data_IF_442117097222
#
_entry.id   IF_442117097222
#
_cell.length_a   1.000
_cell.length_b   1.000
_cell.length_c   1.000
_cell.angle_alpha   90.00
_cell.angle_beta   90.00
_cell.angle_gamma   90.00
#
_symmetry.space_group_name_H-M   'P 1'
#
loop_
_entity.id
_entity.type
_entity.pdbx_description
1 polymer ?
#
# COMPACT_ATOMS: atom_id res chain seq x y z
N UNK A 1 47.79 -31.97 1.04
CA UNK A 1 46.36 -32.18 1.95
C UNK A 1 45.72 -32.22 0.84
N UNK A 2 45.14 -33.11 0.52
CA UNK A 2 43.85 -33.00 -0.97
C UNK A 2 42.62 -31.88 -0.35
N UNK A 3 42.49 -30.72 -1.08
CA UNK A 3 41.50 -29.83 -0.69
C UNK A 3 40.43 -30.37 -1.81
N UNK A 4 39.39 -30.56 -0.54
CA UNK A 4 37.71 -31.74 -0.93
C UNK A 4 36.89 -30.50 -1.35
N UNK A 5 37.17 -29.25 -1.63
CA UNK A 5 36.25 -28.05 -2.54
C UNK A 5 37.39 -27.89 -3.54
N UNK A 6 36.35 -28.19 -4.36
CA UNK A 6 36.75 -27.78 -6.23
C UNK A 6 36.31 -26.06 -6.66
N UNK A 7 36.85 -25.14 -6.50
CA UNK A 7 36.12 -24.10 -6.98
C UNK A 7 36.67 -23.64 -8.52
N UNK A 8 35.26 -24.12 -9.15
CA UNK A 8 34.55 -23.91 -10.41
C UNK A 8 33.99 -22.56 -11.07
N UNK A 9 35.33 -21.93 -11.57
CA UNK A 9 34.89 -20.79 -11.98
C UNK A 9 34.78 -20.63 -13.08
N UNK A 10 33.13 -20.87 -13.73
CA UNK A 10 32.76 -21.35 -15.02
C UNK A 10 31.19 -20.21 -15.03
N UNK A 11 31.70 -19.48 -15.78
CA UNK A 11 30.23 -18.19 -16.11
C UNK A 11 29.20 -18.80 -16.87
N UNK A 12 29.57 -19.42 -17.83
CA UNK A 12 28.41 -20.19 -18.77
C UNK A 12 27.58 -21.01 -17.76
N UNK A 13 28.04 -21.99 -16.58
CA UNK A 13 27.29 -22.47 -15.91
C UNK A 13 26.26 -21.18 -15.29
N UNK A 14 26.27 -20.08 -14.86
CA UNK A 14 25.92 -19.51 -13.70
C UNK A 14 24.34 -18.90 -14.31
N UNK A 15 24.25 -19.68 -15.42
CA UNK A 15 22.49 -19.10 -15.64
C UNK A 15 21.69 -19.02 -15.04
N UNK A 16 21.43 -20.04 -13.42
CA UNK A 16 20.38 -20.14 -12.64
C UNK A 16 20.11 -18.27 -11.95
N UNK A 17 21.29 -17.45 -12.36
CA UNK A 17 21.50 -15.98 -11.33
C UNK A 17 20.33 -15.00 -12.01
N UNK A 18 20.07 -15.46 -13.47
CA UNK A 18 19.02 -14.56 -13.81
C UNK A 18 17.49 -15.16 -13.48
N UNK A 19 17.07 -15.94 -12.59
CA UNK A 19 16.06 -15.86 -11.97
C UNK A 19 15.84 -14.64 -10.90
N UNK A 20 17.04 -14.18 -10.23
CA UNK A 20 17.23 -13.54 -9.17
C UNK A 20 17.06 -12.30 -9.93
N UNK A 21 18.39 -12.11 -10.80
CA UNK A 21 17.57 -10.87 -11.99
C UNK A 21 16.37 -10.24 -12.06
N UNK A 22 15.60 -11.37 -13.17
CA UNK A 22 14.75 -11.10 -13.11
C UNK A 22 13.34 -10.66 -12.32
N UNK A 23 13.33 -11.11 -11.10
CA UNK A 23 12.94 -11.23 -10.00
C UNK A 23 12.98 -9.50 -9.59
N UNK A 24 14.37 -9.04 -9.66
CA UNK A 24 14.63 -7.35 -9.36
C UNK A 24 14.16 -6.78 -10.31
N UNK A 25 14.06 -6.82 -11.68
CA UNK A 25 13.65 -6.55 -13.19
C UNK A 25 12.00 -6.04 -12.92
N UNK A 26 12.17 -4.34 -13.44
CA UNK A 26 10.81 -4.22 -12.92
C UNK A 26 9.99 -2.91 -14.26
N UNK A 27 8.66 -2.81 -14.12
CA UNK A 27 8.71 -2.01 -15.93
C UNK A 27 8.50 -0.39 -15.60
N UNK A 28 8.28 -0.04 -14.62
CA UNK A 28 8.74 1.04 -13.94
C UNK A 28 8.36 1.24 -12.42
N UNK A 29 9.29 2.39 -12.42
CA UNK A 29 8.51 3.07 -10.65
C UNK A 29 8.89 3.99 -10.40
N UNK A 30 7.48 4.35 -9.48
CA UNK A 30 6.48 5.91 -9.36
C UNK A 30 7.15 6.41 -8.33
N UNK A 31 6.84 7.77 -8.07
CA UNK A 31 7.02 8.64 -6.68
C UNK A 31 6.27 8.80 -5.89
N UNK A 32 5.73 8.37 -4.09
CA UNK A 32 4.70 8.37 -3.51
C UNK A 32 5.02 8.32 -2.40
N UNK A 33 4.26 8.99 -1.20
CA UNK A 33 4.79 8.57 0.36
C UNK A 33 3.62 8.24 1.16
N UNK A 34 3.30 8.22 2.00
CA UNK A 34 2.64 7.56 3.26
C UNK A 34 2.03 8.36 3.95
N UNK A 35 0.55 8.58 3.58
CA UNK A 35 -0.66 9.49 4.00
C UNK A 35 -0.68 8.72 5.23
N UNK A 36 0.04 8.90 6.25
CA UNK A 36 -0.02 8.62 7.92
C UNK A 36 0.25 9.37 8.45
N UNK A 37 0.04 9.55 9.96
CA UNK A 37 0.54 10.29 10.60
C UNK A 37 1.62 10.02 11.96
N UNK A 38 2.89 9.49 11.09
CA UNK A 38 3.97 8.94 11.30
C UNK A 38 5.13 10.18 11.67
N UNK A 39 4.91 11.74 11.51
CA UNK A 39 5.89 12.85 10.86
C UNK A 39 6.64 12.40 9.96
N UNK A 40 7.32 11.39 9.26
CA UNK A 40 8.09 11.12 8.82
C UNK A 40 8.32 11.58 7.08
N UNK A 41 6.98 11.89 6.36
CA UNK A 41 6.91 12.57 5.00
C UNK A 41 8.00 12.04 4.54
N UNK A 42 8.36 10.87 3.70
CA UNK A 42 9.35 9.91 3.03
C UNK A 42 8.65 9.94 2.16
N UNK A 43 9.53 10.27 1.23
CA UNK A 43 9.53 10.06 -0.40
C UNK A 43 10.24 8.70 -0.75
N UNK A 44 9.15 7.49 -1.23
CA UNK A 44 9.50 6.01 -1.96
C UNK A 44 9.47 6.27 -3.53
N UNK A 45 10.08 5.13 -3.77
CA UNK A 45 10.28 5.06 -5.20
C UNK A 45 8.94 3.50 -4.97
N UNK A 46 8.13 3.55 -5.70
CA UNK A 46 7.19 2.32 -5.75
C UNK A 46 7.40 1.61 -7.05
N UNK A 47 7.80 0.01 -6.48
CA UNK A 47 7.99 -0.48 -7.96
C UNK A 47 6.82 -1.28 -8.71
N UNK A 48 6.16 -1.41 -10.07
CA UNK A 48 5.68 -2.04 -10.40
C UNK A 48 6.02 -2.48 -11.57
N UNK A 49 5.56 -4.12 -11.75
CA UNK A 49 6.34 -4.99 -12.77
C UNK A 49 4.90 -5.83 -12.89
N UNK A 50 4.87 -6.42 -14.16
CA UNK A 50 3.65 -6.89 -14.42
C UNK A 50 2.35 -6.26 -14.51
N UNK A 51 2.54 -5.08 -14.19
CA UNK A 51 0.91 -4.07 -14.21
C UNK A 51 0.97 -4.18 -12.63
N UNK A 52 1.35 -4.63 -11.67
CA UNK A 52 1.18 -4.96 -10.54
C UNK A 52 2.38 -3.94 -9.34
N UNK A 53 1.72 -3.45 -8.15
CA UNK A 53 2.72 -3.28 -7.61
C UNK A 53 3.41 -4.17 -6.52
N UNK A 54 4.63 -4.52 -6.28
CA UNK A 54 5.28 -5.00 -6.10
C UNK A 54 6.28 -5.00 -4.64
N UNK A 55 6.77 -4.34 -4.37
CA UNK A 55 7.48 -3.20 -3.66
C UNK A 55 7.60 -1.82 -3.68
N UNK A 56 8.38 -1.13 -2.49
CA UNK A 56 8.91 -0.01 -2.63
C UNK A 56 10.04 0.01 -2.04
N UNK A 57 10.96 1.02 -2.35
CA UNK A 57 12.19 1.38 -1.90
C UNK A 57 12.42 3.15 -1.34
N UNK A 58 13.16 3.69 -0.59
CA UNK A 58 13.40 4.92 -0.49
C UNK A 58 13.63 5.37 -1.37
N UNK A 59 13.02 6.52 -1.57
CA UNK A 59 14.05 7.50 -2.76
C UNK A 59 15.02 8.12 -1.60
N UNK A 60 16.09 8.35 -2.52
CA UNK A 60 17.61 9.24 -1.59
C UNK A 60 17.67 10.76 -2.81
N UNK A 61 16.76 10.81 -3.24
CA UNK A 61 17.20 12.37 -4.27
C UNK A 61 16.46 13.61 -3.59
N UNK A 62 16.13 13.69 -1.97
CA UNK A 62 15.98 14.88 -1.41
C UNK A 62 17.01 16.16 -1.84
N UNK A 63 16.79 17.35 -2.17
CA UNK A 63 17.75 18.55 -1.80
C UNK A 63 18.97 18.39 -0.58
N UNK A 64 19.67 18.73 -1.02
CA UNK A 64 21.18 18.67 0.14
C UNK A 64 20.13 20.17 0.85
N UNK A 65 20.77 20.15 1.93
CA UNK A 65 20.36 21.40 2.69
C UNK A 65 21.90 22.60 2.80
N UNK A 66 23.38 21.79 3.36
CA UNK A 66 24.20 22.22 3.24
C UNK A 66 25.59 20.83 2.82
N UNK A 67 26.73 21.62 2.56
CA UNK A 67 27.60 20.36 2.14
C UNK A 67 28.38 20.21 3.57
N UNK A 68 28.11 20.76 4.67
CA UNK A 68 28.66 20.41 6.25
C UNK A 68 27.39 19.87 7.38
N UNK A 69 26.04 19.25 6.70
CA UNK A 69 25.43 18.44 7.71
C UNK A 69 24.74 17.40 6.07
N UNK A 70 25.04 16.04 7.41
CA UNK A 70 24.54 14.78 6.41
C UNK A 70 22.92 14.66 6.27
N UNK A 71 22.92 14.84 4.50
CA UNK A 71 21.63 14.24 4.12
C UNK A 71 20.43 13.80 4.44
N UNK A 72 19.28 13.90 4.33
CA UNK A 72 18.28 13.69 5.07
C UNK A 72 18.17 11.77 4.24
N UNK A 73 18.57 11.29 3.15
CA UNK A 73 18.08 10.40 2.41
C UNK A 73 18.81 9.57 3.67
N UNK A 74 18.29 7.84 3.62
CA UNK A 74 17.03 7.58 2.84
C UNK A 74 16.03 7.68 3.06
N UNK A 75 15.89 8.04 4.78
CA UNK A 75 14.39 7.96 5.95
C UNK A 75 14.03 6.53 5.54
N UNK A 76 12.74 6.65 5.99
CA UNK A 76 12.02 5.59 5.72
C UNK A 76 11.72 4.51 7.21
N UNK A 77 10.90 3.73 6.94
CA UNK A 77 10.91 3.02 8.29
C UNK A 77 10.22 1.25 7.90
N UNK A 78 10.55 0.38 8.93
CA UNK A 78 9.99 -0.76 8.55
C UNK A 78 7.96 -1.10 8.50
N UNK A 79 7.23 0.16 8.88
CA UNK A 79 6.20 0.17 8.80
C UNK A 79 5.68 0.78 7.29
N UNK A 80 6.97 1.61 6.64
CA UNK A 80 6.72 1.91 5.08
C UNK A 80 7.12 1.11 4.26
N UNK A 81 8.07 0.45 4.28
CA UNK A 81 8.56 -0.91 3.30
C UNK A 81 7.67 -1.79 3.02
N UNK A 82 6.42 -1.82 4.24
CA UNK A 82 5.37 -3.23 4.00
C UNK A 82 4.25 -2.38 3.20
N UNK A 83 4.15 -1.16 3.06
CA UNK A 83 2.85 -0.82 2.91
C UNK A 83 2.69 -1.36 1.64
N UNK A 84 3.04 -1.92 0.43
CA UNK A 84 2.59 -2.60 -0.75
C UNK A 84 2.20 -3.66 -0.49
N UNK A 85 2.10 -4.10 0.83
CA UNK A 85 0.79 -5.44 1.67
C UNK A 85 -0.68 -5.04 1.05
N UNK A 86 -0.51 -4.01 1.72
CA UNK A 86 -2.05 -3.28 2.15
C UNK A 86 -3.02 -3.23 0.58
N UNK A 87 -2.16 -3.06 -0.68
CA UNK A 87 -2.74 -3.06 -1.89
C UNK A 87 -3.71 -4.42 -2.11
N UNK A 88 -3.35 -5.37 -2.03
CA UNK A 88 -3.36 -6.66 -2.27
C UNK A 88 -3.73 -7.74 -0.73
N UNK A 89 -3.72 -7.19 -0.16
CA UNK A 89 -3.90 -8.09 1.38
C UNK A 89 -5.56 -8.83 1.58
N UNK A 90 -5.60 -9.40 2.29
CA UNK A 90 -6.74 -10.35 2.62
C UNK A 90 -7.60 -8.75 3.39
N UNK A 91 -7.64 -7.74 3.91
CA UNK A 91 -7.89 -7.00 4.54
C UNK A 91 -8.50 -5.54 3.86
N UNK A 92 -7.73 -6.07 2.60
CA UNK A 92 -8.19 -4.70 1.44
C UNK A 92 -10.13 -4.51 1.77
N UNK A 93 -10.17 -3.47 1.14
CA UNK A 93 -11.61 -2.77 1.30
C UNK A 93 -11.99 -2.54 0.24
N UNK A 94 -12.36 -3.14 -0.98
CA UNK A 94 -13.03 -3.42 -2.36
C UNK A 94 -14.25 -2.68 -2.05
N UNK A 95 -15.10 -2.91 -1.43
CA UNK A 95 -16.49 -2.04 -1.96
C UNK A 95 -17.12 -1.28 -0.58
N UNK A 96 -17.65 -0.58 -0.83
CA UNK A 96 -18.74 0.27 0.04
C UNK A 96 -19.37 -0.64 1.19
N UNK A 97 -19.14 -0.43 2.18
CA UNK A 97 -20.06 -1.01 3.18
C UNK A 97 -20.75 -0.34 4.27
N UNK A 98 -22.51 -1.09 4.34
CA UNK A 98 -22.89 -0.21 5.10
C UNK A 98 -23.75 -1.56 6.41
N UNK A 99 -23.70 -0.85 7.43
CA UNK A 99 -24.64 -1.99 8.48
C UNK A 99 -25.30 -2.28 8.17
N UNK A 100 -26.10 -3.76 8.18
CA UNK A 100 -27.35 -4.21 7.86
C UNK A 100 -28.53 -3.78 8.19
N UNK A 101 -28.65 -3.45 9.39
CA UNK A 101 -29.42 -2.85 10.32
C UNK A 101 -29.59 -1.60 9.72
N UNK A 102 -29.00 -0.75 9.11
CA UNK A 102 -29.40 0.37 8.76
C UNK A 102 -29.42 0.63 7.29
N UNK A 103 -29.05 -0.22 6.29
CA UNK A 103 -29.04 -0.78 4.76
C UNK A 103 -30.78 -0.94 4.59
N UNK A 104 -31.31 -1.56 5.55
CA UNK A 104 -32.58 -1.86 5.74
C UNK A 104 -33.89 -0.82 5.85
N UNK A 105 -33.18 -0.29 7.43
CA UNK A 105 -34.11 0.92 7.35
C UNK A 105 -34.03 2.20 6.57
N UNK A 106 -32.68 2.25 5.86
CA UNK A 106 -32.97 3.22 4.63
C UNK A 106 -33.47 2.65 3.69
N UNK A 107 -33.74 1.62 2.87
CA UNK A 107 -34.58 1.36 2.20
C UNK A 107 -35.78 1.42 2.16
N UNK A 108 -36.59 1.08 3.82
CA UNK A 108 -37.79 1.46 3.83
C UNK A 108 -37.84 2.33 3.85
N UNK A 109 -37.40 3.91 4.78
CA UNK A 109 -37.06 5.07 4.66
C UNK A 109 -37.37 5.75 2.96
N UNK A 110 -36.45 4.92 2.69
CA UNK A 110 -36.37 5.36 1.01
C UNK A 110 -37.27 5.01 -0.21
N UNK A 111 -38.41 3.77 0.22
CA UNK A 111 -39.29 3.42 -0.48
C UNK A 111 -40.75 4.86 0.18
N UNK A 112 -40.38 5.35 1.17
CA UNK A 112 -41.86 6.21 1.99
C UNK A 112 -41.50 7.31 1.58
N UNK A 113 -39.91 7.93 1.38
CA UNK A 113 -39.46 9.47 1.36
C UNK A 113 -39.23 9.75 -0.26
N UNK A 114 -39.41 10.19 -0.98
CA UNK A 114 -39.02 10.91 -2.17
C UNK A 114 -37.84 11.58 -1.84
N UNK A 115 -38.07 12.50 -1.05
CA UNK A 115 -36.19 13.49 -0.41
C UNK A 115 -35.17 12.47 0.49
N UNK A 116 -34.53 12.35 -0.30
CA UNK A 116 -33.19 11.57 1.07
C UNK A 116 -33.35 12.11 2.25
N UNK A 117 -33.16 13.22 2.51
CA UNK A 117 -33.04 13.86 4.10
C UNK A 117 -34.62 13.65 4.54
N UNK A 118 -35.59 13.93 3.88
CA UNK A 118 -36.81 13.37 4.75
C UNK A 118 -36.53 12.27 5.18
N UNK A 119 -35.97 10.85 4.31
CA UNK A 119 -35.68 9.80 4.71
C UNK A 119 -34.71 9.50 5.36
N UNK A 120 -33.40 10.25 5.77
CA UNK A 120 -32.33 10.04 6.72
C UNK A 120 -33.19 10.76 8.06
N UNK A 121 -33.93 11.57 8.11
CA UNK A 121 -35.00 12.14 9.20
C UNK A 121 -35.49 11.19 10.14
N UNK A 122 -36.08 10.56 8.98
CA UNK A 122 -37.10 9.54 9.62
C UNK A 122 -36.38 8.31 10.01
N UNK A 123 -35.25 8.18 10.07
CA UNK A 123 -34.43 6.88 10.90
C UNK A 123 -33.83 7.54 12.46
N UNK A 124 -33.09 8.59 12.01
CA UNK A 124 -31.83 9.66 13.17
C UNK A 124 -33.26 9.86 13.82
N UNK A 125 -34.26 10.82 13.66
CA UNK A 125 -34.99 11.00 14.62
C UNK A 125 -36.10 10.18 15.31
N UNK A 126 -36.10 8.50 15.08
CA UNK A 126 -36.71 7.50 15.40
C UNK A 126 -35.79 6.84 16.49
N UNK A 127 -35.94 6.78 17.48
CA UNK A 127 -35.46 6.78 19.16
C UNK A 127 -35.33 4.92 19.27
N UNK A 128 -36.34 4.22 18.80
CA UNK A 128 -36.28 2.55 18.17
C UNK A 128 -34.98 2.92 16.99
N UNK A 129 -35.47 3.17 15.81
CA UNK A 129 -34.56 2.73 14.17
C UNK A 129 -32.88 3.55 14.76
N UNK A 130 -32.68 4.56 15.44
CA UNK A 130 -31.40 5.43 15.82
C UNK A 130 -30.67 4.38 16.88
N UNK A 131 -31.35 3.82 17.51
CA UNK A 131 -30.56 2.74 18.59
C UNK A 131 -30.02 1.46 18.25
N UNK A 132 -30.72 0.82 17.25
CA UNK A 132 -30.41 -0.33 16.50
C UNK A 132 -29.27 -0.01 15.64
#
# INVERSE_FOLDING_TARGET
MATWIQDEINPSKRGWEEFYRSRWQHDKTVRSTHGNNCTGGCSWMVYVKDGVITWELQAVDYPLLEATIPPYEPRGCQRGISASWYVYSPVRIKYPYVRGTLMDAWKEARSRHSDPVDAWASIVENPELSKK
#
